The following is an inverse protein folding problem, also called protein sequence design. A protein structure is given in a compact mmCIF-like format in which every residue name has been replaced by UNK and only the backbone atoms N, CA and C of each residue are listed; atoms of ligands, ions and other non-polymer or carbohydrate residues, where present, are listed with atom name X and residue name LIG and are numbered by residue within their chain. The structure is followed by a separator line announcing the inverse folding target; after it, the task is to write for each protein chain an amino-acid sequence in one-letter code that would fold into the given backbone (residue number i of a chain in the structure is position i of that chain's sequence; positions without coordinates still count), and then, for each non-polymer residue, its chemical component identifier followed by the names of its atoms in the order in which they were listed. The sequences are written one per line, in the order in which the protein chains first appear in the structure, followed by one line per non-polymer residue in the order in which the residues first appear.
data_IF_688467087821
#
_entry.id   IF_688467087821
#
_cell.length_a   1.000
_cell.length_b   1.000
_cell.length_c   1.000
_cell.angle_alpha   90.00
_cell.angle_beta   90.00
_cell.angle_gamma   90.00
#
_symmetry.space_group_name_H-M   'P 1'
#
loop_
_entity.id
_entity.type
_entity.pdbx_description
1 polymer ?
#
# COMPACT_ATOMS: atom_id res chain seq x y z
N UNK A 1 -10.80 -8.19 4.19
CA UNK A 1 -9.75 -7.07 4.02
C UNK A 1 -9.35 -6.84 5.42
N UNK A 2 -8.07 -6.47 5.11
CA UNK A 2 -7.46 -5.85 6.62
C UNK A 2 -6.54 -4.75 6.01
N UNK A 3 -6.69 -3.37 6.50
CA UNK A 3 -6.23 -2.35 6.44
C UNK A 3 -5.37 -1.38 7.45
N UNK A 4 -4.86 -0.83 7.39
CA UNK A 4 -4.20 0.48 8.18
C UNK A 4 -5.18 0.89 8.89
N UNK A 5 -6.28 1.25 8.65
CA UNK A 5 -7.36 1.90 9.58
C UNK A 5 -8.42 1.17 9.32
N UNK A 6 -9.38 1.43 10.50
CA UNK A 6 -10.31 0.31 10.42
C UNK A 6 -11.72 0.79 9.58
N UNK A 7 -12.22 -0.48 8.85
CA UNK A 7 -13.25 -0.20 8.07
C UNK A 7 -14.34 0.56 8.32
N UNK A 8 -14.94 0.71 9.82
CA UNK A 8 -15.46 1.88 10.44
C UNK A 8 -15.19 3.48 10.27
N UNK A 9 -14.24 3.26 10.53
CA UNK A 9 -13.24 4.69 10.33
C UNK A 9 -12.91 5.46 8.81
N UNK A 10 -12.75 4.44 7.94
CA UNK A 10 -12.53 4.50 6.86
C UNK A 10 -13.92 5.05 5.91
N UNK A 11 -15.15 4.58 6.36
CA UNK A 11 -16.23 4.73 5.70
C UNK A 11 -17.39 5.70 6.38
N UNK A 12 -16.85 6.16 7.87
CA UNK A 12 -17.65 7.20 8.27
C UNK A 12 -17.17 8.53 7.96
N UNK A 13 -15.65 8.49 7.60
CA UNK A 13 -14.95 9.73 7.54
C UNK A 13 -14.60 10.53 8.84
N UNK A 14 -14.18 9.48 9.74
CA UNK A 14 -14.23 9.75 11.31
C UNK A 14 -13.15 9.19 12.07
N UNK A 15 -12.31 9.03 12.53
CA UNK A 15 -11.15 8.54 13.41
C UNK A 15 -11.74 7.75 14.52
N UNK A 16 -11.49 7.25 14.93
CA UNK A 16 -11.81 6.27 16.21
C UNK A 16 -10.73 6.58 17.59
N UNK A 17 -10.73 6.38 18.19
CA UNK A 17 -9.55 6.78 19.48
C UNK A 17 -8.76 6.39 18.90
N UNK A 18 -8.55 5.03 18.66
CA UNK A 18 -6.90 4.38 18.40
C UNK A 18 -6.64 4.85 17.00
N UNK A 19 -7.36 4.66 15.79
CA UNK A 19 -6.72 5.49 14.76
C UNK A 19 -6.67 6.89 14.85
N UNK A 20 -7.01 7.40 15.90
CA UNK A 20 -6.47 9.21 16.07
C UNK A 20 -5.48 9.47 16.59
N UNK A 21 -5.04 7.81 17.41
CA UNK A 21 -3.83 7.69 18.21
C UNK A 21 -2.60 7.83 17.13
N UNK A 22 -3.06 6.59 16.38
CA UNK A 22 -2.13 6.43 15.27
C UNK A 22 -1.48 7.35 14.03
N UNK A 23 -2.76 8.49 14.19
CA UNK A 23 -2.48 9.41 13.46
C UNK A 23 -1.62 10.59 14.02
N UNK A 24 -1.65 10.86 15.35
CA UNK A 24 -1.43 11.60 16.16
C UNK A 24 0.55 10.77 16.25
N UNK A 25 0.63 9.83 16.33
CA UNK A 25 1.98 9.38 16.31
C UNK A 25 2.73 9.18 14.51
N UNK A 26 1.99 9.68 13.70
CA UNK A 26 2.08 9.61 12.31
C UNK A 26 2.69 8.31 11.46
N UNK A 27 2.08 7.21 12.01
CA UNK A 27 2.29 6.10 11.75
C UNK A 27 0.66 6.18 10.56
N UNK A 28 -0.06 6.83 10.56
CA UNK A 28 -0.94 6.71 9.64
C UNK A 28 -1.37 8.26 9.25
N UNK A 29 -1.37 8.85 7.59
CA UNK A 29 -1.78 9.90 6.83
C UNK A 29 -3.12 9.95 6.50
N UNK A 30 -3.53 11.02 5.84
CA UNK A 30 -4.51 11.26 5.66
C UNK A 30 -4.76 10.17 3.96
N UNK A 31 -3.33 9.95 3.21
CA UNK A 31 -3.63 8.71 2.23
C UNK A 31 -3.41 7.65 2.44
N UNK A 32 -3.75 6.79 3.94
CA UNK A 32 -4.40 6.03 4.42
C UNK A 32 -5.82 6.07 3.99
N UNK A 33 -6.54 6.69 4.62
CA UNK A 33 -7.85 6.95 4.07
C UNK A 33 -8.14 6.83 3.04
N UNK A 34 -7.73 7.67 2.33
CA UNK A 34 -8.05 8.03 0.76
C UNK A 34 -7.99 6.24 -0.27
N UNK A 35 -6.69 5.89 0.27
CA UNK A 35 -5.87 4.69 -0.18
C UNK A 35 -7.11 3.74 0.30
N UNK A 36 -7.68 3.58 1.45
CA UNK A 36 -8.37 2.79 1.93
C UNK A 36 -9.79 2.98 1.06
N UNK A 37 -10.51 4.11 1.03
CA UNK A 37 -11.71 4.26 0.71
C UNK A 37 -11.86 4.10 -0.53
N UNK A 38 -10.50 4.01 -1.65
CA UNK A 38 -10.70 3.39 -2.90
C UNK A 38 -10.76 2.28 -3.36
N UNK A 39 -9.98 1.16 -2.17
CA UNK A 39 -9.62 -0.47 -2.41
C UNK A 39 -11.05 -1.08 -1.75
N UNK A 40 -11.93 0.17 -1.18
CA UNK A 40 -13.20 -0.51 -0.18
C UNK A 40 -13.97 -0.28 -1.55
N UNK A 41 -13.92 0.30 -2.48
CA UNK A 41 -14.78 1.10 -3.52
C UNK A 41 -14.25 -0.32 -4.77
N UNK A 42 -13.43 -0.32 -5.01
CA UNK A 42 -13.25 -1.48 -5.64
C UNK A 42 -13.10 -2.84 -5.62
N UNK A 43 -12.63 -3.19 -4.40
CA UNK A 43 -13.59 -4.28 -3.87
C UNK A 43 -15.04 -4.61 -3.71
N UNK A 44 -15.88 -3.59 -4.06
CA UNK A 44 -17.35 -3.95 -4.29
C UNK A 44 -17.39 -4.42 -5.43
N UNK A 45 -16.34 -4.30 -6.82
CA UNK A 45 -16.61 -4.50 -8.13
C UNK A 45 -15.68 -5.80 -8.30
N UNK A 46 -14.63 -6.37 -7.50
CA UNK A 46 -13.93 -6.79 -7.73
C UNK A 46 -13.37 -7.73 -6.36
N UNK A 47 -14.39 -9.03 -6.13
CA UNK A 47 -14.71 -9.33 -5.05
C UNK A 47 -13.12 -10.01 -4.35
N UNK A 48 -12.30 -10.42 -5.22
CA UNK A 48 -11.06 -11.06 -5.15
C UNK A 48 -10.28 -10.22 -4.04
N UNK A 49 -10.45 -8.44 -4.15
CA UNK A 49 -9.89 -7.75 -3.55
C UNK A 49 -10.54 -7.31 -1.96
N UNK A 50 -11.59 -8.37 -1.73
CA UNK A 50 -12.12 -8.35 -0.38
C UNK A 50 -11.56 -9.36 0.59
N UNK A 51 -10.35 -10.01 0.46
CA UNK A 51 -9.18 -10.52 1.10
C UNK A 51 -8.10 -10.33 0.86
N UNK A 52 -7.68 -8.97 0.98
CA UNK A 52 -6.26 -8.70 0.97
C UNK A 52 -6.13 -7.65 2.23
N UNK A 53 -4.61 -8.31 2.77
CA UNK A 53 -3.68 -7.43 3.52
C UNK A 53 -2.41 -6.07 3.52
N UNK A 54 -3.38 -4.71 4.11
CA UNK A 54 -2.48 -3.90 3.85
C UNK A 54 -1.65 -3.53 5.21
N UNK A 55 -0.22 -3.63 5.46
CA UNK A 55 0.31 -3.47 6.46
C UNK A 55 0.72 -1.74 6.94
N UNK A 56 1.17 -1.49 5.82
CA UNK A 56 1.46 0.19 5.88
C UNK A 56 1.44 0.63 4.59
N UNK A 57 1.13 2.30 4.41
CA UNK A 57 1.30 3.17 3.53
C UNK A 57 3.03 3.78 3.49
N UNK A 58 3.43 3.98 2.53
CA UNK A 58 4.71 5.30 2.86
C UNK A 58 4.86 6.08 1.93
N UNK A 59 4.72 7.52 2.14
CA UNK A 59 5.04 8.09 1.09
C UNK A 59 6.04 8.80 0.70
N UNK A 60 6.76 9.27 -0.40
CA UNK A 60 7.63 9.78 -0.25
C UNK A 60 7.04 11.05 -1.19
N UNK A 61 7.99 12.06 -2.13
CA UNK A 61 7.71 13.31 -2.82
C UNK A 61 7.40 12.63 -3.92
N UNK A 62 7.89 11.48 -4.60
CA UNK A 62 6.75 10.93 -5.94
C UNK A 62 5.96 9.95 -6.32
N UNK A 63 5.96 9.25 -5.03
CA UNK A 63 5.90 7.77 -5.32
C UNK A 63 4.77 7.24 -3.40
N UNK A 64 4.04 6.71 -3.76
CA UNK A 64 2.75 6.05 -2.32
C UNK A 64 3.35 4.83 -2.92
N UNK A 65 3.84 3.73 -1.69
CA UNK A 65 3.80 2.58 -1.44
C UNK A 65 3.45 2.09 -0.43
N UNK A 66 2.46 1.19 -1.22
CA UNK A 66 1.84 0.29 -0.02
C UNK A 66 2.35 -1.09 0.05
N UNK A 67 2.16 -1.44 1.04
CA UNK A 67 2.94 -3.00 1.92
C UNK A 67 1.89 -3.80 1.96
N UNK A 68 2.45 -4.88 1.36
CA UNK A 68 0.97 -6.11 1.76
C UNK A 68 1.45 -7.47 2.09
N UNK A 69 0.92 -8.02 2.21
CA UNK A 69 0.81 -9.53 2.99
C UNK A 69 1.25 -10.20 1.35
N UNK A 70 1.98 -11.34 1.49
CA UNK A 70 2.03 -12.23 0.27
C UNK A 70 0.85 -12.40 -0.13
N UNK A 71 1.24 -12.76 -1.53
CA UNK A 71 0.00 -13.32 -2.45
C UNK A 71 -1.13 -12.41 -2.49
N UNK A 72 -1.59 -10.94 -1.80
CA UNK A 72 -2.12 -10.00 -1.98
C UNK A 72 -1.70 -8.85 -2.98
N UNK A 73 -0.16 -9.13 -3.47
CA UNK A 73 0.47 -7.93 -4.51
C UNK A 73 -0.44 -8.62 -5.92
N UNK A 74 -0.49 -9.74 -5.85
CA UNK A 74 -0.79 -10.26 -6.97
C UNK A 74 -2.36 -9.96 -7.39
N UNK A 75 -3.10 -10.01 -6.16
CA UNK A 75 -4.84 -9.53 -6.39
C UNK A 75 -4.88 -7.61 -6.64
N UNK A 76 -3.50 -7.35 -6.64
CA UNK A 76 -3.74 -5.70 -6.62
C UNK A 76 -3.25 -5.74 -8.11
N UNK A 77 -2.45 -6.11 -8.58
CA UNK A 77 -1.75 -6.53 -9.57
C UNK A 77 -2.99 -6.54 -10.78
N UNK A 78 -3.70 -7.71 -9.90
CA UNK A 78 -4.76 -7.99 -11.27
C UNK A 78 -5.91 -7.17 -11.23
N UNK A 79 -6.05 -6.39 -10.10
CA UNK A 79 -7.07 -5.14 -10.43
C UNK A 79 -6.67 -4.04 -11.32
N UNK A 80 -5.33 -4.01 -11.78
CA UNK A 80 -4.86 -3.64 -12.73
C UNK A 80 -4.87 -1.84 -12.94
N UNK A 81 -5.17 -1.65 -14.33
CA UNK A 81 -5.20 -0.25 -14.76
C UNK A 81 -6.68 0.33 -13.85
N UNK A 82 -7.67 -0.58 -13.84
CA UNK A 82 -8.73 -0.25 -13.08
C UNK A 82 -8.51 0.50 -11.10
N UNK A 83 -7.62 -0.25 -10.86
CA UNK A 83 -7.24 -0.04 -9.81
C UNK A 83 -6.24 1.34 -9.55
N UNK A 84 -5.28 1.38 -10.42
CA UNK A 84 -4.26 2.37 -10.59
C UNK A 84 -5.16 3.67 -11.09
N UNK A 85 -6.50 3.27 -11.77
CA UNK A 85 -6.85 4.62 -12.50
C UNK A 85 -8.02 5.10 -11.13
N UNK A 86 -8.34 4.82 -10.62
CA UNK A 86 -8.90 5.06 -9.23
C UNK A 86 -8.02 5.80 -8.02
N UNK A 87 -6.97 4.79 -7.79
CA UNK A 87 -5.45 5.79 -7.40
C UNK A 87 -4.97 7.03 -7.59
N UNK A 88 -4.98 7.04 -9.04
CA UNK A 88 -4.87 8.35 -9.80
C UNK A 88 -5.49 9.57 -10.06
N UNK A 89 -6.56 9.35 -9.31
CA UNK A 89 -7.97 10.71 -9.33
C UNK A 89 -7.48 10.93 -7.59
N UNK A 90 -6.95 10.43 -7.05
CA UNK A 90 -7.54 10.74 -5.70
C UNK A 90 -5.73 11.70 -5.49
N UNK A 91 -4.45 10.91 -5.87
CA UNK A 91 -3.27 11.47 -6.04
C UNK A 91 -2.60 11.66 -7.20
N UNK A 92 -1.53 12.45 -7.62
CA UNK A 92 -0.65 12.13 -9.08
C UNK A 92 0.48 11.33 -8.89
N UNK A 93 0.83 11.12 -7.44
CA UNK A 93 2.34 10.44 -7.47
C UNK A 93 1.78 8.86 -8.16
N UNK A 94 2.83 8.25 -8.56
CA UNK A 94 3.11 6.91 -8.75
C UNK A 94 2.68 5.93 -7.50
N UNK A 95 1.61 4.81 -7.86
CA UNK A 95 1.96 3.78 -6.88
C UNK A 95 2.41 2.44 -6.90
N UNK A 96 3.17 2.24 -6.16
CA UNK A 96 3.83 1.01 -6.07
C UNK A 96 3.10 -0.23 -5.07
N UNK A 97 3.10 -1.08 -4.91
CA UNK A 97 2.65 -2.16 -4.17
C UNK A 97 3.83 -3.45 -3.81
N UNK A 98 4.07 -3.70 -2.69
CA UNK A 98 5.46 -4.24 -2.18
C UNK A 98 4.75 -5.20 -1.24
N UNK A 99 5.59 -6.82 -1.24
CA UNK A 99 5.25 -7.68 -0.36
C UNK A 99 6.41 -7.28 1.23
N UNK A 100 5.53 -7.32 1.91
CA UNK A 100 6.03 -7.59 3.65
C UNK A 100 7.48 -8.65 3.42
N UNK A 101 8.30 -8.43 3.49
CA UNK A 101 9.32 -9.29 3.50
C UNK A 101 10.97 -9.14 4.82
N UNK A 102 11.38 -9.89 5.35
CA UNK A 102 12.98 -10.05 5.71
C UNK A 102 14.11 -9.95 4.98
N UNK A 103 13.92 -10.42 3.94
CA UNK A 103 14.98 -10.47 2.65
C UNK A 103 14.83 -9.57 2.00
N UNK A 104 16.27 -8.43 1.95
CA UNK A 104 16.40 -7.49 1.58
C UNK A 104 16.27 -7.72 0.19
N UNK A 105 16.59 -8.61 -0.40
CA UNK A 105 17.13 -8.42 -2.08
C UNK A 105 15.72 -8.62 -2.46
N UNK A 106 14.64 -9.14 -1.60
CA UNK A 106 13.41 -10.05 -2.55
C UNK A 106 12.37 -8.68 -1.83
N UNK A 107 12.78 -7.24 -1.37
CA UNK A 107 12.26 -6.31 -1.43
C UNK A 107 12.52 -5.00 -2.29
N UNK A 108 14.41 -5.20 -2.24
CA UNK A 108 15.05 -4.34 -3.82
C UNK A 108 13.87 -4.80 -4.95
N UNK A 109 13.73 -6.24 -5.05
CA UNK A 109 13.67 -6.58 -6.56
C UNK A 109 11.85 -6.46 -6.64
N UNK A 110 10.71 -5.90 -5.60
CA UNK A 110 10.00 -5.63 -5.53
C UNK A 110 9.59 -3.96 -5.70
N UNK A 111 10.73 -3.67 -5.64
CA UNK A 111 11.00 -2.09 -5.43
C UNK A 111 11.53 -1.76 -7.27
N UNK A 112 12.27 -2.30 -8.07
CA UNK A 112 12.35 -1.75 -9.52
C UNK A 112 11.68 -2.92 -10.07
N UNK A 113 10.53 -3.47 -9.88
CA UNK A 113 9.65 -3.86 -10.45
C UNK A 113 10.15 -5.34 -11.50
N UNK A 114 10.03 -4.45 -13.12
CA UNK A 114 9.91 -5.50 -14.18
C UNK A 114 11.77 -5.89 -14.03
N UNK A 115 12.29 -4.63 -13.37
CA UNK A 115 14.10 -5.24 -14.09
C UNK A 115 14.97 -6.60 -13.54
N UNK A 116 15.34 -7.02 -13.97
CA UNK A 116 16.46 -8.05 -13.24
C UNK A 116 17.34 -7.61 -12.34
N UNK A 117 17.44 -7.89 -10.99
CA UNK A 117 17.86 -7.90 -9.91
C UNK A 117 19.74 -8.57 -10.29
N UNK A 118 20.53 -8.24 -10.97
CA UNK A 118 21.70 -8.70 -11.09
C UNK A 118 22.57 -8.71 -9.86
N UNK A 119 22.38 -7.81 -8.68
CA UNK A 119 23.25 -8.52 -7.72
C UNK A 119 23.19 -7.30 -6.50
N UNK A 120 23.84 -7.62 -5.85
CA UNK A 120 23.60 -6.19 -4.22
C UNK A 120 24.98 -6.57 -4.28
N UNK A 121 25.49 -5.40 -3.34
CA UNK A 121 26.99 -4.99 -3.01
C UNK A 121 26.53 -4.23 -2.04
N UNK A 122 27.54 -4.75 -0.69
CA UNK A 122 27.42 -3.80 0.75
C UNK A 122 29.07 -3.28 0.52
N UNK A 123 29.26 -1.81 0.62
CA UNK A 123 30.39 -0.87 0.88
C UNK A 123 29.87 -0.99 2.72
N UNK A 124 31.49 -1.13 2.96
CA UNK A 124 31.63 -0.92 4.31
C UNK A 124 32.78 0.27 4.21
N UNK A 125 32.05 1.57 5.00
CA UNK A 125 33.10 2.58 5.48
C UNK A 125 34.04 2.43 6.24
N UNK A 126 35.43 3.25 6.33
CA UNK A 126 36.46 2.97 7.05
C UNK A 126 35.97 3.37 8.69
#
# INVERSE_FOLDING_TARGET
MKLTLDRMCIQAGKLCASCEELYQQELISDIDIDVGKVLMKVAKSQKFLSNISIYNIIETESTIIIITAPGDKEKLDRAGSFLLNNLAEIDKRDFIFLVKTKNPNKFIEGLIGSELLVGTSTVFLP
#
